data_IF_910821166399
#
_entry.id   IF_910821166399
#
_cell.length_a   1.000
_cell.length_b   1.000
_cell.length_c   1.000
_cell.angle_alpha   90.00
_cell.angle_beta   90.00
_cell.angle_gamma   90.00
#
_symmetry.space_group_name_H-M   'P 1'
#
loop_
_entity.id
_entity.type
_entity.pdbx_description
1 polymer ?
#
# COMPACT_ATOMS: atom_id res chain seq x y z
N UNK A 1 -21.21 -16.11 -25.86
CA UNK A 1 -20.61 -16.27 -24.92
C UNK A 1 -19.92 -17.34 -24.43
N UNK A 2 -18.26 -17.05 -24.95
CA UNK A 2 -17.75 -18.64 -25.16
C UNK A 2 -17.14 -18.23 -23.60
N UNK A 3 -17.47 -19.47 -22.51
CA UNK A 3 -17.23 -19.74 -21.47
C UNK A 3 -16.07 -20.41 -21.36
N UNK A 4 -14.89 -19.63 -21.52
CA UNK A 4 -13.64 -20.69 -21.56
C UNK A 4 -13.47 -21.05 -20.04
N UNK A 5 -13.71 -22.98 -19.67
CA UNK A 5 -13.35 -23.78 -18.87
C UNK A 5 -12.17 -23.34 -18.56
N UNK A 6 -11.59 -22.98 -17.46
CA UNK A 6 -10.52 -23.59 -16.62
C UNK A 6 -9.86 -25.10 -16.69
N UNK A 7 -8.54 -24.90 -17.16
CA UNK A 7 -8.10 -26.96 -17.28
C UNK A 7 -8.69 -27.24 -16.24
N UNK A 8 -9.28 -28.30 -15.95
CA UNK A 8 -9.79 -29.31 -14.64
C UNK A 8 -8.32 -30.03 -14.22
N UNK A 9 -7.43 -29.81 -13.56
CA UNK A 9 -6.33 -30.50 -12.51
C UNK A 9 -7.14 -31.28 -11.69
N UNK A 10 -7.99 -32.35 -12.48
CA UNK A 10 -8.49 -33.41 -11.12
C UNK A 10 -7.30 -34.79 -11.61
N UNK A 11 -7.30 -35.01 -10.54
CA UNK A 11 -6.45 -36.45 -10.40
C UNK A 11 -5.01 -35.88 -9.96
N UNK A 12 -4.07 -34.90 -9.72
CA UNK A 12 -2.58 -34.61 -9.38
C UNK A 12 -2.54 -33.63 -7.98
N UNK A 13 -3.15 -33.69 -6.90
CA UNK A 13 -3.13 -33.09 -5.90
C UNK A 13 -1.92 -34.08 -4.72
N UNK A 14 -2.06 -34.97 -4.79
CA UNK A 14 -1.43 -36.16 -4.29
C UNK A 14 0.19 -36.15 -4.50
N UNK A 15 0.01 -36.09 -5.99
CA UNK A 15 1.94 -36.71 -7.01
C UNK A 15 2.01 -35.14 -6.79
N UNK A 16 1.81 -34.38 -6.57
CA UNK A 16 2.47 -33.17 -7.11
C UNK A 16 2.23 -31.98 -5.90
N UNK A 17 1.82 -32.53 -4.60
CA UNK A 17 1.88 -31.36 -3.74
C UNK A 17 2.94 -30.37 -3.46
N UNK A 18 3.74 -31.01 -3.67
CA UNK A 18 5.64 -30.33 -3.10
C UNK A 18 5.10 -28.47 -4.51
N UNK A 19 4.82 -28.46 -6.42
CA UNK A 19 4.32 -28.08 -6.97
C UNK A 19 3.17 -26.99 -6.63
N UNK A 20 2.00 -27.83 -6.19
CA UNK A 20 0.93 -27.02 -5.81
C UNK A 20 1.18 -25.91 -4.45
N UNK A 21 1.96 -26.25 -3.49
CA UNK A 21 2.63 -25.17 -2.14
C UNK A 21 3.30 -24.44 -3.35
N UNK A 22 4.41 -24.38 -3.91
CA UNK A 22 5.48 -23.49 -4.31
C UNK A 22 4.44 -22.81 -5.26
N UNK A 23 3.40 -23.14 -5.81
CA UNK A 23 2.36 -22.14 -6.38
C UNK A 23 1.41 -20.99 -5.73
N UNK A 24 1.27 -21.87 -4.59
CA UNK A 24 0.49 -21.03 -3.68
C UNK A 24 1.36 -19.67 -2.89
N UNK A 25 2.95 -20.29 -2.70
CA UNK A 25 3.62 -19.37 -2.19
C UNK A 25 3.49 -18.02 -2.93
N UNK A 26 4.03 -18.38 -4.16
CA UNK A 26 4.36 -17.52 -5.13
C UNK A 26 2.85 -16.28 -5.63
N UNK A 27 1.44 -17.33 -5.79
CA UNK A 27 0.42 -16.51 -5.72
C UNK A 27 0.13 -15.58 -4.34
N UNK A 28 0.56 -16.22 -3.50
CA UNK A 28 0.55 -14.88 -2.30
C UNK A 28 1.64 -14.15 -1.88
N UNK A 29 2.86 -14.62 -1.70
CA UNK A 29 3.83 -13.65 -1.30
C UNK A 29 5.01 -13.11 -2.85
N UNK A 30 4.26 -13.64 -3.89
CA UNK A 30 5.28 -13.93 -5.04
C UNK A 30 6.47 -14.46 -5.43
N UNK A 31 7.03 -15.58 -4.07
CA UNK A 31 8.51 -15.80 -4.33
C UNK A 31 7.90 -17.08 -3.31
N UNK A 32 8.69 -18.11 -3.39
CA UNK A 32 8.68 -19.47 -2.39
C UNK A 32 9.88 -19.51 -1.97
N UNK A 33 10.10 -18.73 -0.86
CA UNK A 33 11.70 -18.52 -0.32
C UNK A 33 11.35 -19.43 1.42
N UNK A 34 12.19 -20.27 1.01
CA UNK A 34 12.75 -20.74 2.47
C UNK A 34 12.00 -20.66 3.89
N UNK A 35 12.36 -18.86 4.41
CA UNK A 35 12.31 -17.75 5.20
C UNK A 35 10.93 -17.91 5.70
N UNK A 36 9.97 -17.71 4.30
CA UNK A 36 7.96 -17.80 4.88
C UNK A 36 7.68 -18.40 4.68
N UNK A 37 8.20 -19.93 4.67
CA UNK A 37 7.68 -21.47 4.64
C UNK A 37 7.26 -21.55 5.81
N UNK A 38 6.13 -21.88 6.19
CA UNK A 38 5.13 -22.73 7.40
C UNK A 38 5.51 -23.98 7.38
N UNK A 39 5.69 -24.67 7.65
CA UNK A 39 6.40 -26.42 7.58
C UNK A 39 4.97 -27.02 8.42
N UNK A 40 3.98 -26.54 8.96
CA UNK A 40 2.89 -26.88 9.60
C UNK A 40 1.74 -27.08 8.63
N UNK A 41 1.46 -25.60 8.16
CA UNK A 41 0.47 -25.50 6.65
C UNK A 41 0.62 -27.16 5.54
N UNK A 42 2.19 -26.79 5.30
CA UNK A 42 2.58 -27.34 4.32
C UNK A 42 2.17 -29.06 4.63
N UNK A 43 2.72 -29.84 5.30
CA UNK A 43 2.41 -31.16 6.02
C UNK A 43 0.68 -31.15 6.18
N UNK A 44 0.11 -30.25 6.62
CA UNK A 44 -1.41 -30.76 6.26
C UNK A 44 -2.09 -30.70 4.91
N UNK A 45 -1.49 -29.76 4.20
CA UNK A 45 -1.95 -30.23 2.92
C UNK A 45 -1.27 -31.34 2.54
N UNK A 46 0.20 -31.59 2.13
CA UNK A 46 0.85 -33.08 2.04
C UNK A 46 -0.25 -34.30 2.39
N UNK A 47 -0.67 -33.61 3.85
CA UNK A 47 -1.32 -35.16 3.96
C UNK A 47 -2.91 -35.27 3.97
N UNK A 48 -3.24 -33.81 3.30
CA UNK A 48 -4.68 -33.82 2.64
C UNK A 48 -5.51 -33.54 3.74
N UNK A 49 -5.12 -33.31 5.31
CA UNK A 49 -5.86 -32.83 6.11
C UNK A 49 -6.94 -31.50 6.25
N UNK A 50 -5.80 -30.38 5.12
CA UNK A 50 -6.72 -29.04 4.72
C UNK A 50 -6.52 -29.12 3.35
N UNK A 51 -7.88 -28.38 2.91
CA UNK A 51 -7.47 -28.03 1.04
C UNK A 51 -6.62 -27.23 0.63
N UNK A 52 -6.93 -26.79 -0.59
CA UNK A 52 -5.70 -25.87 -1.12
C UNK A 52 -5.95 -23.87 -0.35
N UNK A 53 -7.76 -24.03 -0.31
CA UNK A 53 -8.64 -23.10 0.36
C UNK A 53 -8.06 -22.88 1.59
N UNK A 54 -8.02 -24.04 2.24
CA UNK A 54 -7.90 -23.67 3.59
C UNK A 54 -6.15 -23.32 3.58
N UNK A 55 -5.17 -23.58 2.93
CA UNK A 55 -3.80 -23.22 3.10
C UNK A 55 -3.99 -22.04 2.47
N UNK A 56 -4.85 -21.24 1.61
CA UNK A 56 -4.12 -19.89 1.08
C UNK A 56 -4.86 -19.20 2.21
N UNK A 57 -6.42 -19.69 2.93
CA UNK A 57 -6.64 -18.86 3.69
C UNK A 57 -5.37 -18.83 5.14
N UNK A 58 -4.77 -20.00 5.50
CA UNK A 58 -3.51 -19.72 6.30
C UNK A 58 -2.17 -18.88 6.09
N UNK A 59 -2.54 -18.67 5.03
CA UNK A 59 -0.88 -17.93 4.30
C UNK A 59 -1.39 -16.43 4.63
N UNK A 60 -2.54 -15.99 4.00
CA UNK A 60 -3.34 -14.96 4.42
C UNK A 60 -3.39 -14.28 5.40
N UNK A 61 -3.79 -15.30 6.60
CA UNK A 61 -3.48 -15.08 8.09
C UNK A 61 -2.38 -15.31 8.90
N UNK A 62 -1.00 -15.54 8.39
CA UNK A 62 -0.01 -15.91 8.38
C UNK A 62 0.64 -14.57 9.44
N UNK A 63 1.52 -14.60 10.27
CA UNK A 63 2.13 -13.91 10.87
C UNK A 63 2.58 -12.43 9.71
N UNK A 64 3.84 -13.82 8.78
CA UNK A 64 4.62 -12.84 7.76
C UNK A 64 3.46 -12.22 6.97
N UNK A 65 1.83 -12.70 6.00
CA UNK A 65 1.32 -11.77 5.81
C UNK A 65 0.85 -10.43 6.53
N UNK A 66 0.52 -10.73 7.85
CA UNK A 66 -0.05 -9.49 8.04
C UNK A 66 1.30 -8.43 8.52
N UNK A 67 2.33 -8.79 9.07
CA UNK A 67 3.27 -7.49 9.30
C UNK A 67 3.61 -7.13 7.60
N UNK A 68 3.76 -7.98 7.17
CA UNK A 68 4.03 -7.42 5.48
C UNK A 68 3.13 -6.90 4.48
N UNK A 69 2.12 -7.09 4.72
CA UNK A 69 1.14 -6.30 3.99
C UNK A 69 -0.50 -5.88 4.96
N UNK A 70 -1.15 -6.20 5.90
CA UNK A 70 -1.69 -6.03 6.56
C UNK A 70 -1.39 -4.44 7.72
N UNK A 71 -0.75 -4.60 8.39
CA UNK A 71 0.31 -3.69 9.42
C UNK A 71 0.72 -2.33 8.29
N UNK A 72 1.19 -2.28 7.13
CA UNK A 72 1.86 -1.28 6.65
C UNK A 72 1.05 -0.79 5.62
N UNK A 73 -0.60 -1.30 5.38
CA UNK A 73 -1.00 -0.66 4.34
C UNK A 73 -2.47 -0.24 4.86
N UNK A 74 -3.06 0.94 3.73
CA UNK A 74 -4.49 1.36 4.23
C UNK A 74 -5.30 -0.03 4.12
N UNK A 75 -6.68 -0.02 4.59
CA UNK A 75 -7.74 -0.64 4.20
C UNK A 75 -8.13 -0.92 2.44
N UNK A 76 -7.80 0.21 1.72
CA UNK A 76 -8.00 0.47 0.69
C UNK A 76 -7.11 -0.54 -0.11
N UNK A 77 -5.80 -0.27 0.29
CA UNK A 77 -4.67 -0.86 -0.35
C UNK A 77 -4.62 -2.71 0.12
N UNK A 78 -4.78 -3.02 1.12
CA UNK A 78 -5.51 -4.70 1.52
C UNK A 78 -6.28 -4.85 1.07
N UNK A 79 -7.43 -4.34 0.13
CA UNK A 79 -8.69 -4.84 -0.29
C UNK A 79 -8.16 -5.27 -1.94
N UNK A 80 -7.12 -4.30 -2.34
CA UNK A 80 -6.51 -4.48 -3.63
C UNK A 80 -5.47 -5.27 -3.71
N UNK A 81 -4.80 -5.76 -2.34
CA UNK A 81 -3.78 -6.91 -2.24
C UNK A 81 -4.45 -8.36 -2.49
N UNK A 82 -5.43 -8.28 -1.61
CA UNK A 82 -6.12 -9.93 -1.22
C UNK A 82 -6.99 -10.02 -2.18
N UNK A 83 -8.04 -9.42 -3.38
CA UNK A 83 -8.51 -9.45 -4.20
C UNK A 83 -7.66 -9.93 -5.77
N UNK A 84 -6.31 -9.19 -5.98
CA UNK A 84 -5.29 -9.42 -7.03
C UNK A 84 -4.85 -10.73 -6.40
N UNK A 85 -4.35 -11.02 -5.12
CA UNK A 85 -4.43 -12.73 -4.80
C UNK A 85 -5.06 -13.60 -4.71
N UNK A 86 -6.31 -13.92 -4.02
CA UNK A 86 -7.51 -14.72 -4.21
C UNK A 86 -7.84 -14.27 -5.06
N UNK A 87 -8.77 -13.59 -5.92
CA UNK A 87 -9.76 -13.78 -7.10
C UNK A 87 -8.88 -13.57 -8.30
N UNK A 88 -7.70 -13.48 -8.89
CA UNK A 88 -6.34 -13.08 -9.30
C UNK A 88 -7.07 -12.16 -10.18
N UNK A 89 -8.09 -11.18 -9.98
CA UNK A 89 -8.02 -9.86 -10.43
C UNK A 89 -8.26 -8.51 -9.52
N UNK A 90 -8.23 -7.22 -10.47
CA UNK A 90 -8.14 -5.89 -9.94
C UNK A 90 -9.85 -5.63 -9.11
N UNK A 91 -10.12 -5.16 -8.41
CA UNK A 91 -11.02 -4.40 -7.78
C UNK A 91 -11.91 -3.62 -9.20
N UNK A 92 -13.07 -4.29 -9.12
CA UNK A 92 -13.87 -3.51 -9.89
C UNK A 92 -14.24 -2.15 -10.25
N UNK A 93 -14.66 -1.52 -8.63
CA UNK A 93 -15.07 -0.30 -8.81
C UNK A 93 -14.58 0.23 -7.09
N UNK A 94 -14.65 1.75 -7.05
CA UNK A 94 -14.45 2.38 -5.64
C UNK A 94 -15.44 1.75 -4.99
N UNK A 95 -17.01 1.48 -5.07
CA UNK A 95 -18.16 0.85 -4.33
C UNK A 95 -17.25 -0.48 -3.16
N UNK A 96 -16.64 -1.46 -4.11
CA UNK A 96 -16.34 -2.72 -4.46
C UNK A 96 -15.46 -2.67 -3.10
N UNK A 97 -14.50 -1.89 -3.47
CA UNK A 97 -13.25 -1.11 -2.41
C UNK A 97 -13.93 -0.72 -0.93
N UNK A 98 -14.49 0.26 -1.02
CA UNK A 98 -15.37 0.92 0.32
C UNK A 98 -15.93 -0.37 0.93
N UNK A 99 -16.82 -1.05 0.06
CA UNK A 99 -17.56 -2.25 1.24
C UNK A 99 -16.61 -2.97 2.07
N UNK A 100 -15.71 -3.21 1.04
CA UNK A 100 -14.60 -4.41 1.83
C UNK A 100 -13.58 -3.98 2.52
N UNK A 101 -13.38 -2.11 2.49
CA UNK A 101 -12.83 -1.67 3.44
C UNK A 101 -13.61 -1.74 4.82
N UNK A 102 -14.62 -1.61 4.53
CA UNK A 102 -16.04 -1.17 6.42
C UNK A 102 -15.77 -2.68 6.42
N UNK A 103 -16.24 -3.74 6.08
CA UNK A 103 -15.74 -5.19 6.52
C UNK A 103 -14.96 -5.01 7.39
N UNK A 104 -13.67 -4.97 6.93
CA UNK A 104 -12.35 -4.78 7.54
C UNK A 104 -12.08 -4.20 9.09
N UNK A 105 -12.77 -2.70 8.28
CA UNK A 105 -12.70 -2.41 9.99
C UNK A 105 -13.91 -2.24 11.19
N UNK A 106 -14.54 -2.99 10.68
CA UNK A 106 -15.45 -3.50 11.52
C UNK A 106 -15.46 -4.86 11.93
N UNK A 107 -15.49 -5.68 11.06
CA UNK A 107 -15.26 -7.48 11.52
C UNK A 107 -13.63 -7.99 11.25
N UNK A 108 -12.64 -6.94 10.93
CA UNK A 108 -11.18 -7.60 11.27
C UNK A 108 -11.34 -8.29 9.85
N UNK A 109 -9.69 -8.04 9.47
CA UNK A 109 -9.07 -8.66 8.23
C UNK A 109 -9.80 -9.99 8.22
N UNK A 110 -9.50 -11.01 9.41
CA UNK A 110 -9.96 -12.85 9.38
C UNK A 110 -10.84 -12.71 8.57
N UNK A 111 -12.63 -11.97 8.90
CA UNK A 111 -13.73 -11.78 8.06
C UNK A 111 -13.53 -11.76 7.06
N UNK A 112 -12.98 -10.56 6.71
CA UNK A 112 -12.66 -10.35 5.52
C UNK A 112 -12.16 -11.27 4.06
N UNK A 113 -10.82 -12.09 4.77
CA UNK A 113 -10.78 -13.00 3.92
C UNK A 113 -11.50 -14.38 4.04
N UNK A 114 -11.93 -14.87 5.03
CA UNK A 114 -13.65 -15.51 5.14
C UNK A 114 -14.52 -15.36 4.38
N UNK A 115 -15.17 -14.02 4.06
CA UNK A 115 -16.06 -13.51 2.56
C UNK A 115 -15.59 -13.94 1.71
N UNK A 116 -14.07 -13.50 1.30
CA UNK A 116 -13.83 -13.84 0.15
C UNK A 116 -13.50 -15.20 -0.64
N UNK A 117 -12.99 -15.83 0.46
CA UNK A 117 -12.76 -17.01 0.27
C UNK A 117 -14.15 -17.84 -0.59
N UNK A 118 -14.92 -17.75 0.43
CA UNK A 118 -16.07 -18.67 1.12
C UNK A 118 -17.18 -18.01 0.03
N UNK A 119 -16.75 -16.70 -0.82
CA UNK A 119 -17.76 -16.05 -1.48
C UNK A 119 -18.31 -16.93 -3.70
N UNK A 120 -18.96 -16.53 -3.72
CA UNK A 120 -19.43 -17.68 -4.23
C UNK A 120 -18.75 -17.41 -5.93
N UNK A 121 -17.86 -16.36 -6.01
CA UNK A 121 -16.88 -15.82 -7.20
C UNK A 121 -15.59 -16.83 -7.01
N UNK A 122 -15.45 -16.90 -5.41
CA UNK A 122 -13.74 -17.65 -5.35
C UNK A 122 -14.45 -18.93 -5.16
N UNK A 123 -15.30 -19.61 -5.33
CA UNK A 123 -16.08 -21.17 -5.30
C UNK A 123 -16.13 -21.69 -6.66
N UNK A 124 -16.94 -20.92 -7.61
CA UNK A 124 -17.02 -20.97 -9.02
C UNK A 124 -15.87 -21.30 -9.49
N UNK A 125 -14.83 -20.27 -9.60
CA UNK A 125 -13.58 -20.27 -10.11
C UNK A 125 -12.65 -21.42 -9.83
N UNK A 126 -12.27 -21.39 -8.60
CA UNK A 126 -11.35 -21.86 -8.17
C UNK A 126 -11.77 -23.48 -7.12
N UNK A 127 -12.98 -23.17 -6.62
CA UNK A 127 -13.60 -24.67 -5.65
C UNK A 127 -12.49 -24.74 -4.36
N UNK A 128 -12.37 -25.87 -3.94
CA UNK A 128 -11.17 -26.21 -2.67
C UNK A 128 -9.98 -26.59 -3.46
N UNK A 129 -9.78 -26.76 -4.04
CA UNK A 129 -8.37 -27.84 -4.75
C UNK A 129 -7.73 -26.78 -5.77
N UNK A 130 -8.13 -25.63 -5.92
CA UNK A 130 -7.34 -25.51 -7.14
C UNK A 130 -6.40 -24.26 -6.52
N UNK A 131 -5.33 -23.78 -7.31
CA UNK A 131 -4.55 -22.61 -6.91
C UNK A 131 -5.21 -21.99 -7.66
N UNK A 132 -5.52 -20.26 -6.79
CA UNK A 132 -6.19 -19.01 -7.67
C UNK A 132 -4.72 -18.72 -8.28
N UNK A 133 -5.32 -18.37 -9.71
CA UNK A 133 -4.40 -17.55 -11.03
C UNK A 133 -4.48 -16.58 -11.38
N UNK A 134 -3.88 -15.68 -11.38
CA UNK A 134 -4.39 -14.23 -12.02
C UNK A 134 -4.49 -14.29 -12.95
N UNK A 135 -5.60 -13.18 -13.35
CA UNK A 135 -6.52 -13.47 -15.06
C UNK A 135 -5.95 -12.96 -15.68
N UNK A 136 -5.09 -13.60 -16.70
CA UNK A 136 -4.61 -12.94 -18.03
C UNK A 136 -5.69 -12.12 -18.72
N UNK A 137 -5.50 -10.66 -19.25
CA UNK A 137 -6.40 -10.12 -20.61
C UNK A 137 -5.89 -10.74 -21.26
N UNK A 138 -7.14 -11.54 -22.12
CA UNK A 138 -7.41 -12.15 -23.06
C UNK A 138 -7.38 -10.46 -24.88
N UNK A 139 -6.26 -10.33 -25.51
CA UNK A 139 -6.70 -9.21 -26.42
C UNK A 139 -7.70 -9.90 -27.59
N UNK A 140 -8.73 -9.34 -28.72
CA UNK A 140 -8.60 -9.83 -29.72
C UNK A 140 -7.72 -10.32 -30.49
N UNK A 141 -7.92 -11.33 -31.03
CA UNK A 141 -6.42 -11.88 -32.02
C UNK A 141 -5.35 -12.36 -31.40
N UNK A 142 -5.20 -12.41 -30.09
CA UNK A 142 -4.36 -13.16 -29.79
C UNK A 142 -4.75 -14.46 -29.16
N UNK A 143 -4.49 -15.68 -29.19
CA UNK A 143 -4.37 -16.94 -28.76
C UNK A 143 -4.17 -17.07 -27.24
N UNK A 144 -2.84 -16.63 -26.70
CA UNK A 144 -2.32 -16.08 -25.66
C UNK A 144 -2.32 -15.20 -24.54
N UNK A 145 -3.68 -14.91 -23.38
CA UNK A 145 -3.92 -14.18 -22.55
C UNK A 145 -2.22 -12.75 -22.29
N UNK A 146 -2.24 -11.87 -22.12
CA UNK A 146 -1.13 -10.78 -21.44
C UNK A 146 -0.76 -11.41 -20.36
N UNK A 147 0.36 -12.02 -19.95
CA UNK A 147 1.12 -12.15 -18.56
C UNK A 147 0.80 -10.94 -17.85
N UNK A 148 0.36 -11.66 -16.53
CA UNK A 148 -0.41 -10.62 -15.68
C UNK A 148 0.74 -9.28 -15.52
N UNK A 149 0.55 -8.43 -15.68
CA UNK A 149 1.41 -7.03 -15.60
C UNK A 149 1.99 -6.83 -14.12
N UNK A 150 1.13 -6.64 -13.17
CA UNK A 150 1.06 -6.66 -12.08
C UNK A 150 1.13 -7.23 -10.94
N UNK A 151 2.08 -7.65 -10.24
CA UNK A 151 1.63 -8.53 -9.01
C UNK A 151 1.67 -7.23 -8.02
N UNK A 152 0.72 -6.28 -7.25
CA UNK A 152 0.88 -5.05 -6.64
C UNK A 152 1.92 -5.54 -5.12
N UNK A 153 3.05 -5.04 -4.91
CA UNK A 153 3.45 -5.23 -3.77
C UNK A 153 3.08 -4.24 -2.78
N UNK A 154 2.77 -4.31 -1.69
CA UNK A 154 3.04 -3.15 -0.48
C UNK A 154 4.12 -1.93 -0.78
N UNK A 155 3.36 -0.75 -0.69
CA UNK A 155 4.22 0.30 -0.34
C UNK A 155 5.42 0.53 0.25
N UNK A 156 5.03 -0.10 1.65
CA UNK A 156 5.96 -0.09 2.65
C UNK A 156 5.99 -1.40 3.25
N UNK A 157 7.03 -2.05 3.30
CA UNK A 157 7.33 -3.52 4.48
C UNK A 157 7.47 -2.92 5.37
N UNK A 158 6.77 -4.33 6.73
CA UNK A 158 7.25 -4.20 7.88
C UNK A 158 8.79 -3.67 7.89
N UNK A 159 9.98 -4.40 7.07
CA UNK A 159 11.12 -4.63 7.27
C UNK A 159 11.68 -2.75 7.10
N UNK A 160 10.78 -2.65 6.26
CA UNK A 160 11.59 -0.79 5.75
C UNK A 160 10.75 -0.34 7.14
N UNK A 161 10.17 -0.43 7.95
CA UNK A 161 9.68 0.37 9.11
C UNK A 161 10.85 -0.20 10.29
N UNK A 162 11.10 -1.52 10.08
CA UNK A 162 12.36 -1.94 11.23
C UNK A 162 13.55 -1.41 10.94
N UNK A 163 14.18 -1.46 9.70
CA UNK A 163 14.97 -0.52 9.53
C UNK A 163 15.33 0.92 9.76
N UNK A 164 13.76 1.64 9.37
CA UNK A 164 14.24 3.37 9.49
C UNK A 164 13.72 3.40 11.14
N UNK A 165 13.16 2.38 12.23
CA UNK A 165 13.50 2.74 13.57
C UNK A 165 14.85 2.02 13.96
N UNK A 166 15.57 1.16 13.54
CA UNK A 166 16.66 0.85 14.09
C UNK A 166 17.69 1.46 13.58
N UNK A 167 17.76 2.24 12.79
CA UNK A 167 18.54 3.35 12.35
C UNK A 167 18.77 4.96 12.55
N UNK A 168 17.99 4.83 13.73
CA UNK A 168 17.78 6.09 14.39
C UNK A 168 17.00 7.38 13.29
N UNK A 169 16.42 7.25 11.84
CA UNK A 169 15.88 7.47 10.47
C UNK A 169 14.50 8.05 11.19
N UNK A 170 14.05 7.16 12.00
CA UNK A 170 12.42 7.77 12.32
C UNK A 170 12.44 8.71 13.22
N UNK A 171 12.21 9.78 13.26
CA UNK A 171 12.24 10.89 14.33
C UNK A 171 10.36 10.30 14.69
N UNK A 172 10.80 10.71 16.00
CA UNK A 172 9.42 10.31 16.58
C UNK A 172 7.92 10.48 15.43
N UNK A 173 6.91 9.40 16.24
CA UNK A 173 5.88 10.17 15.50
C UNK A 173 5.62 11.60 15.48
N UNK A 174 5.39 11.90 17.06
CA UNK A 174 5.30 13.21 17.16
C UNK A 174 6.32 14.40 16.74
N UNK A 175 7.40 13.79 16.06
CA UNK A 175 8.39 14.68 15.50
C UNK A 175 7.57 14.64 14.05
N UNK A 176 6.83 13.58 13.63
CA UNK A 176 6.54 13.45 12.15
C UNK A 176 5.11 14.47 12.18
N UNK A 177 4.38 14.36 13.07
CA UNK A 177 2.84 15.36 13.29
C UNK A 177 3.95 16.27 13.61
N UNK A 178 4.74 17.25 13.94
CA UNK A 178 5.35 18.75 14.10
C UNK A 178 6.40 18.87 12.64
N UNK A 179 6.25 17.75 11.94
CA UNK A 179 6.59 17.87 10.32
C UNK A 179 5.53 18.03 9.29
N UNK A 180 4.74 18.71 9.53
CA UNK A 180 4.23 19.78 8.41
C UNK A 180 4.73 19.85 7.58
N UNK A 181 4.56 19.74 6.07
CA UNK A 181 5.49 19.88 5.04
C UNK A 181 6.81 21.11 5.39
N UNK A 182 7.81 21.09 5.67
CA UNK A 182 8.86 22.38 5.86
C UNK A 182 8.55 23.25 4.63
N UNK A 183 7.33 24.42 5.79
CA UNK A 183 6.84 25.14 5.00
C UNK A 183 7.97 26.11 4.80
N UNK A 184 8.53 26.53 3.36
CA UNK A 184 9.43 27.12 3.08
C UNK A 184 9.27 28.38 4.03
N UNK A 185 10.58 29.10 3.86
CA UNK A 185 10.52 30.39 4.78
C UNK A 185 9.47 31.60 4.41
N UNK A 186 9.30 31.36 3.15
CA UNK A 186 8.50 32.26 2.36
C UNK A 186 6.85 31.77 3.11
N UNK A 187 6.63 30.45 2.98
CA UNK A 187 5.46 30.19 3.35
C UNK A 187 5.17 30.61 5.03
N UNK A 188 5.94 30.11 5.81
CA UNK A 188 5.68 30.73 7.36
C UNK A 188 5.46 32.31 7.14
N UNK A 189 6.42 32.89 6.55
CA UNK A 189 6.02 34.44 6.81
C UNK A 189 4.68 34.77 6.38
N UNK A 190 4.44 34.59 4.76
CA UNK A 190 3.40 34.64 4.40
C UNK A 190 2.35 34.21 5.20
N UNK A 191 1.99 33.51 5.36
CA UNK A 191 0.75 32.65 5.75
C UNK A 191 0.49 32.08 7.20
N UNK A 192 1.54 32.22 7.94
CA UNK A 192 1.74 31.98 9.48
C UNK A 192 2.02 33.86 10.40
N UNK A 193 1.40 33.71 11.05
CA UNK A 193 1.36 35.04 11.70
C UNK A 193 2.32 34.55 12.45
N UNK A 194 3.21 35.73 12.77
CA UNK A 194 4.79 35.77 13.59
C UNK A 194 4.59 35.55 14.74
N UNK A 195 5.48 34.90 15.30
CA UNK A 195 4.61 35.15 16.92
C UNK A 195 4.81 36.54 17.60
N UNK A 196 3.82 36.84 18.59
CA UNK A 196 4.18 38.13 19.14
C UNK A 196 5.14 38.52 19.20
N UNK A 197 6.24 37.77 19.67
CA UNK A 197 7.69 37.80 20.13
C UNK A 197 8.42 38.94 18.66
N UNK A 198 8.11 37.91 17.82
CA UNK A 198 8.80 38.74 16.38
C UNK A 198 8.53 39.87 15.89
N UNK A 199 6.73 40.05 16.44
CA UNK A 199 5.98 41.61 15.86
C UNK A 199 6.62 42.42 16.86
N UNK A 200 7.26 42.38 17.54
CA UNK A 200 7.93 43.47 18.40
C UNK A 200 9.32 43.71 17.70
N UNK A 201 10.27 42.89 17.15
CA UNK A 201 11.31 43.29 16.46
C UNK A 201 10.91 43.75 14.62
N UNK A 202 10.13 42.58 14.23
CA UNK A 202 9.60 43.32 12.73
C UNK A 202 8.98 44.26 12.56
N UNK A 203 8.21 44.68 13.68
CA UNK A 203 7.39 46.09 12.85
C UNK A 203 8.57 47.89 13.28
N UNK A 204 9.28 47.52 14.53
CA UNK A 204 10.13 48.62 13.93
C UNK A 204 11.52 48.87 13.44
N UNK A 205 11.75 47.50 13.06
CA UNK A 205 12.77 47.09 11.60
C UNK A 205 11.90 47.97 10.22
N UNK A 206 10.97 47.26 10.13
CA UNK A 206 10.32 47.69 9.10
C UNK A 206 10.26 49.01 9.09
N UNK A 207 9.72 50.06 10.32
CA UNK A 207 9.31 51.20 10.62
C UNK A 207 10.92 51.88 10.03
N UNK A 208 12.22 51.70 10.60
CA UNK A 208 13.42 52.28 10.46
C UNK A 208 14.10 51.64 9.28
N UNK A 209 14.08 50.85 8.72
CA UNK A 209 14.34 50.54 6.94
C UNK A 209 13.20 51.67 6.12
N UNK A 210 12.28 51.70 5.99
CA UNK A 210 11.44 52.53 5.54
C UNK A 210 12.04 54.04 5.60
N UNK A 211 12.18 54.11 6.63
CA UNK A 211 12.54 55.94 7.01
C UNK A 211 13.88 56.05 6.23
N UNK A 212 14.67 55.21 6.31
CA UNK A 212 15.75 55.33 5.59
C UNK A 212 16.06 55.24 4.13
N UNK A 213 15.03 54.75 3.76
CA UNK A 213 14.88 54.45 2.09
C UNK A 213 14.15 55.68 1.89
N UNK A 214 13.26 56.55 2.27
CA UNK A 214 12.62 58.21 2.56
C UNK A 214 13.98 58.90 2.34
N UNK A 215 14.90 58.76 3.03
CA UNK A 215 16.24 60.03 3.77
C UNK A 215 16.94 59.58 2.26
N UNK A 216 16.99 58.59 1.61
CA UNK A 216 17.77 58.20 0.70
C UNK A 216 17.37 59.00 -0.59
N UNK A 217 15.63 58.38 -0.51
CA UNK A 217 15.40 59.08 -1.78
C UNK A 217 14.99 60.75 -1.88
N UNK A 218 15.18 61.33 -0.92
CA UNK A 218 15.19 62.80 0.09
C UNK A 218 16.54 63.32 -0.37
N UNK A 219 17.73 62.70 -0.07
CA UNK A 219 19.02 62.94 -0.51
C UNK A 219 19.20 63.04 -1.88
N UNK A 220 19.35 61.96 -2.63
CA UNK A 220 18.56 62.19 -4.07
C UNK A 220 17.98 63.09 -5.13
N UNK A 221 17.18 63.58 -4.50
CA UNK A 221 16.27 64.59 -5.01
C UNK A 221 16.89 66.11 -4.60
N UNK A 222 17.42 65.84 -3.37
CA UNK A 222 18.38 67.24 -2.99
C UNK A 222 19.60 67.55 -4.00
N UNK A 223 20.52 66.26 -3.99
CA UNK A 223 21.61 66.39 -4.80
C UNK A 223 21.22 66.64 -6.07
N UNK A 224 20.28 66.22 -7.02
CA UNK A 224 19.72 66.81 -8.50
C UNK A 224 19.66 67.88 -8.69
N UNK A 225 18.43 68.56 -7.45
CA UNK A 225 17.67 69.98 -7.91
C UNK A 225 19.25 71.20 -7.02
N UNK A 226 19.94 70.63 -6.31
CA UNK A 226 20.73 72.04 -5.61
C UNK A 226 22.13 71.86 -6.76
N UNK A 227 22.54 71.34 -7.37
CA UNK A 227 23.87 71.45 -8.30
C UNK A 227 23.52 71.44 -9.78
N UNK A 228 21.83 72.01 -10.14
CA UNK A 228 21.64 72.19 -10.92
C UNK A 228 21.65 74.09 -11.66
#
# INVERSE_FOLDING_TARGET
>A
MSTIAAPSIEGDVVDNAGEVINRCYRQIYFHAMSSDRDRYLESQLRNGSITVRDFIRGLLLSDRFLRGYVACNSNYRLVEQVIGRALGRKVRDNTEKLTYSIVIAEQGFEAFVDLILNGEEYMQRFGYDTVPLEMSRVLPGRAVGEAPVYQEFPRYSYDWQERLTSNDMMMSIEDHLNFGPTKTFAEKVLYERPSDKAFRYIIPSFVILSGLIVVGIVKIFTSVFVVG
#
